data_IF_307169148060
#
_entry.id   IF_307169148060
#
_cell.length_a   1.000
_cell.length_b   1.000
_cell.length_c   1.000
_cell.angle_alpha   90.00
_cell.angle_beta   90.00
_cell.angle_gamma   90.00
#
_symmetry.space_group_name_H-M   'P 1'
#
loop_
_entity.id
_entity.type
_entity.pdbx_description
1 polymer ?
#
# COMPACT_ATOMS: atom_id res chain seq x y z
N UNK A 1 -22.12 -65.84 -43.03
CA UNK A 1 -23.70 -65.91 -42.19
C UNK A 1 -23.27 -64.72 -41.23
N UNK A 2 -24.29 -63.67 -40.43
CA UNK A 2 -23.84 -62.91 -40.09
C UNK A 2 -24.24 -62.87 -38.47
N UNK A 3 -24.18 -62.79 -37.61
CA UNK A 3 -24.28 -62.15 -36.18
C UNK A 3 -23.63 -60.91 -35.50
N UNK A 4 -24.33 -60.00 -35.68
CA UNK A 4 -23.55 -58.55 -34.98
C UNK A 4 -23.93 -58.23 -33.54
N UNK A 5 -23.73 -57.04 -33.08
CA UNK A 5 -22.59 -57.05 -31.91
C UNK A 5 -23.64 -56.76 -30.40
N UNK A 6 -23.08 -57.07 -29.11
CA UNK A 6 -23.91 -56.86 -28.04
C UNK A 6 -22.94 -55.65 -27.30
N UNK A 7 -23.09 -54.49 -27.32
CA UNK A 7 -23.25 -53.35 -26.25
C UNK A 7 -23.71 -53.45 -24.91
N UNK A 8 -22.95 -53.40 -23.88
CA UNK A 8 -23.91 -52.62 -22.88
C UNK A 8 -24.01 -51.31 -22.32
N UNK A 9 -24.89 -50.59 -22.71
CA UNK A 9 -25.91 -49.70 -21.49
C UNK A 9 -24.95 -48.55 -20.77
N UNK A 10 -24.98 -47.37 -20.87
CA UNK A 10 -24.92 -46.38 -20.45
C UNK A 10 -25.46 -46.29 -18.88
N UNK A 11 -24.91 -46.06 -18.04
CA UNK A 11 -25.37 -45.40 -16.56
C UNK A 11 -25.89 -44.31 -16.56
N UNK A 12 -26.91 -43.75 -16.60
CA UNK A 12 -27.35 -42.45 -16.45
C UNK A 12 -27.21 -42.27 -14.81
N UNK A 13 -26.48 -41.30 -14.40
CA UNK A 13 -27.01 -41.36 -12.72
C UNK A 13 -27.27 -39.75 -12.95
N UNK A 14 -28.59 -39.61 -11.54
CA UNK A 14 -29.44 -38.70 -11.81
C UNK A 14 -28.35 -37.10 -11.25
N UNK A 15 -29.28 -36.25 -11.76
CA UNK A 15 -28.95 -34.84 -11.12
C UNK A 15 -29.41 -34.69 -9.86
N UNK A 16 -28.68 -34.60 -8.74
CA UNK A 16 -28.98 -33.98 -7.40
C UNK A 16 -29.05 -32.16 -7.26
N UNK A 17 -30.06 -31.26 -7.43
CA UNK A 17 -29.83 -30.15 -6.84
C UNK A 17 -29.27 -29.99 -5.65
N UNK A 18 -27.86 -29.37 -5.07
CA UNK A 18 -27.69 -28.78 -4.31
C UNK A 18 -27.33 -27.78 -3.99
N UNK A 19 -28.50 -26.35 -3.77
CA UNK A 19 -28.11 -24.97 -3.65
C UNK A 19 -27.01 -24.47 -3.25
N UNK A 20 -26.70 -23.43 -3.27
CA UNK A 20 -25.43 -22.57 -2.88
C UNK A 20 -25.39 -22.81 -1.12
N UNK A 21 -24.62 -23.12 -0.50
CA UNK A 21 -24.56 -23.11 0.95
C UNK A 21 -23.64 -21.71 1.28
N UNK A 22 -23.70 -21.17 1.58
CA UNK A 22 -23.56 -19.73 2.11
C UNK A 22 -21.87 -19.98 2.42
N UNK A 23 -20.99 -19.13 1.76
CA UNK A 23 -19.49 -19.31 2.09
C UNK A 23 -19.62 -18.59 3.61
N UNK A 24 -19.09 -19.03 4.57
CA UNK A 24 -18.15 -18.98 5.62
C UNK A 24 -17.86 -17.55 5.97
N UNK A 25 -18.33 -16.55 6.43
CA UNK A 25 -17.82 -15.45 6.46
C UNK A 25 -16.71 -15.27 7.68
N UNK A 26 -15.70 -14.94 6.78
CA UNK A 26 -13.93 -14.85 7.85
C UNK A 26 -14.17 -13.32 8.18
N UNK A 27 -14.31 -13.76 9.82
CA UNK A 27 -14.55 -13.03 11.08
C UNK A 27 -12.93 -12.23 10.85
N UNK A 28 -12.85 -11.08 10.77
CA UNK A 28 -11.46 -10.21 10.75
C UNK A 28 -11.68 -10.31 12.74
N UNK A 29 -10.64 -10.35 13.51
CA UNK A 29 -10.60 -10.30 14.87
C UNK A 29 -9.69 -8.95 15.47
N UNK A 30 -10.53 -8.34 15.33
CA UNK A 30 -10.04 -6.89 15.71
C UNK A 30 -9.98 -7.30 17.20
N UNK A 31 -8.50 -7.36 17.59
CA UNK A 31 -7.86 -7.51 18.98
C UNK A 31 -7.99 -5.81 19.19
N UNK A 32 -9.35 -5.22 20.19
CA UNK A 32 -9.53 -4.20 20.97
C UNK A 32 -8.52 -4.36 22.42
N UNK A 33 -7.27 -3.11 22.02
CA UNK A 33 -6.59 -2.71 23.40
C UNK A 33 -7.59 -1.71 23.70
N UNK A 34 -7.80 -1.85 25.33
CA UNK A 34 -8.97 -1.33 26.03
C UNK A 34 -8.20 0.07 26.46
N UNK A 35 -8.68 1.33 26.17
CA UNK A 35 -8.31 2.26 27.10
C UNK A 35 -9.13 2.48 28.47
N UNK A 36 -8.36 2.74 29.29
CA UNK A 36 -8.78 3.12 31.09
C UNK A 36 -9.85 4.34 31.04
N UNK A 37 -10.94 4.78 31.18
CA UNK A 37 -11.62 5.63 31.81
C UNK A 37 -11.57 6.12 33.09
N UNK A 38 -10.90 7.51 33.38
CA UNK A 38 -11.41 8.32 34.22
C UNK A 38 -11.13 9.77 33.66
N UNK A 39 -12.03 11.04 33.72
CA UNK A 39 -12.68 11.06 35.44
C UNK A 39 -13.92 12.16 35.56
N UNK A 40 -15.05 12.20 35.80
CA UNK A 40 -16.34 12.73 35.95
C UNK A 40 -15.60 14.37 36.58
N UNK A 41 -15.95 15.08 35.47
CA UNK A 41 -17.51 16.42 36.58
C UNK A 41 -17.52 17.68 36.19
N UNK A 42 -18.99 17.79 35.76
CA UNK A 42 -19.39 19.21 35.39
C UNK A 42 -18.44 20.39 36.18
N UNK A 43 -18.13 21.44 35.15
CA UNK A 43 -19.21 22.73 35.80
C UNK A 43 -18.29 24.00 34.66
N UNK A 44 -19.28 24.51 34.26
CA UNK A 44 -19.59 25.87 33.35
C UNK A 44 -19.57 26.86 34.78
N UNK A 45 -18.87 28.25 34.63
CA UNK A 45 -19.94 29.03 34.76
C UNK A 45 -19.37 30.71 33.64
N UNK A 46 -20.24 31.41 33.37
CA UNK A 46 -19.71 32.53 32.83
C UNK A 46 -18.93 33.72 32.91
N UNK A 47 -18.68 34.61 32.11
CA UNK A 47 -17.25 35.65 31.67
C UNK A 47 -17.90 36.99 32.67
N UNK A 48 -16.52 37.24 33.13
CA UNK A 48 -16.51 38.84 33.88
C UNK A 48 -15.01 39.20 34.18
N UNK A 49 -14.77 40.14 33.20
CA UNK A 49 -13.79 41.47 33.09
C UNK A 49 -12.51 41.43 33.62
N UNK A 50 -11.85 42.15 32.48
CA UNK A 50 -10.45 43.05 33.33
C UNK A 50 -9.37 42.68 33.79
N UNK A 51 -8.29 42.82 32.72
CA UNK A 51 -7.22 43.89 32.66
C UNK A 51 -6.57 43.56 34.39
N UNK A 52 -5.03 42.99 34.20
CA UNK A 52 -3.86 44.08 34.13
C UNK A 52 -2.59 43.14 33.78
N UNK A 53 -1.77 43.94 33.33
CA UNK A 53 -0.22 43.82 32.79
C UNK A 53 0.47 42.95 33.82
N UNK A 54 1.21 41.76 33.41
CA UNK A 54 2.91 41.68 34.09
C UNK A 54 3.70 40.95 33.05
N UNK A 55 4.52 41.51 33.10
CA UNK A 55 5.78 41.46 31.94
C UNK A 55 6.00 39.80 31.94
N UNK A 56 6.06 38.87 31.47
CA UNK A 56 7.46 37.54 31.26
C UNK A 56 7.70 37.96 29.71
N UNK A 57 8.71 38.12 29.29
CA UNK A 57 9.13 37.67 27.81
C UNK A 57 9.39 35.94 28.57
N UNK A 58 8.19 35.89 27.34
CA UNK A 58 8.47 34.52 26.98
C UNK A 58 9.31 34.62 25.21
N UNK A 59 10.33 34.51 25.81
CA UNK A 59 11.03 34.02 24.05
C UNK A 59 10.31 32.79 24.17
N UNK A 60 10.34 32.55 22.87
CA UNK A 60 9.62 31.46 22.12
C UNK A 60 10.91 31.03 21.66
N UNK A 61 11.55 30.57 22.41
CA UNK A 61 12.84 29.50 21.71
C UNK A 61 11.64 28.58 20.59
N UNK A 62 11.64 29.57 19.25
CA UNK A 62 11.77 28.49 18.30
C UNK A 62 12.95 27.61 18.40
N UNK A 63 12.19 26.21 19.41
CA UNK A 63 13.18 25.24 19.10
C UNK A 63 13.16 24.76 17.50
N UNK A 64 14.13 25.43 16.79
CA UNK A 64 14.30 24.50 15.84
C UNK A 64 14.31 23.00 16.32
N UNK A 65 13.27 22.11 16.23
CA UNK A 65 13.28 20.89 16.28
C UNK A 65 13.82 20.77 14.64
N UNK A 66 15.02 19.68 15.22
CA UNK A 66 16.30 19.32 13.79
C UNK A 66 15.51 18.47 13.35
N UNK A 67 15.11 19.29 12.20
CA UNK A 67 14.39 18.46 10.94
C UNK A 67 15.04 17.43 9.91
N UNK A 68 15.43 16.31 10.91
CA UNK A 68 15.81 15.26 10.83
C UNK A 68 14.39 14.51 10.64
N UNK A 69 13.39 14.69 9.84
CA UNK A 69 12.32 13.97 9.52
C UNK A 69 12.90 13.07 8.55
N UNK A 70 12.22 11.65 8.97
CA UNK A 70 12.37 10.47 8.31
C UNK A 70 11.36 10.73 6.95
N UNK A 71 11.05 12.18 5.74
CA UNK A 71 10.34 12.42 5.44
C UNK A 71 10.60 11.22 3.86
N UNK A 72 9.67 10.81 3.04
CA UNK A 72 10.12 10.48 1.70
C UNK A 72 9.78 11.64 0.70
N UNK A 73 9.31 12.97 1.06
CA UNK A 73 8.90 13.88 0.49
C UNK A 73 10.30 14.12 -0.40
N UNK A 74 10.15 14.02 -1.71
CA UNK A 74 11.33 14.32 -2.63
C UNK A 74 10.58 13.40 -4.14
N UNK A 75 12.35 13.85 -5.01
CA UNK A 75 12.07 13.13 -6.21
C UNK A 75 12.62 11.68 -6.16
N UNK A 76 12.50 10.46 -6.66
CA UNK A 76 13.46 9.20 -6.37
C UNK A 76 13.29 8.85 -7.55
N UNK A 77 14.66 8.14 -8.14
CA UNK A 77 14.74 7.45 -9.07
C UNK A 77 14.93 6.38 -8.67
N UNK A 78 14.59 5.58 -9.49
CA UNK A 78 14.90 3.32 -9.38
C UNK A 78 15.95 3.43 -9.77
N UNK A 79 17.26 2.51 -9.02
CA UNK A 79 18.21 1.86 -9.41
C UNK A 79 18.26 0.65 -9.75
N UNK A 80 17.43 0.58 -11.03
CA UNK A 80 16.96 -1.49 -11.18
C UNK A 80 18.40 -2.03 -10.70
N UNK A 81 19.85 -1.64 -11.33
CA UNK A 81 20.85 -2.49 -11.15
C UNK A 81 20.83 -3.14 -9.57
N UNK A 82 20.15 -2.03 -8.62
CA UNK A 82 20.70 -2.51 -7.16
C UNK A 82 19.41 -2.99 -6.91
N UNK A 83 18.26 -3.39 -7.24
CA UNK A 83 17.17 -4.08 -6.91
C UNK A 83 16.99 -5.75 -7.45
N UNK A 84 16.08 -6.30 -7.07
CA UNK A 84 16.26 -8.08 -7.34
C UNK A 84 14.95 -8.29 -6.86
N UNK A 85 14.86 -9.72 -7.73
CA UNK A 85 13.43 -10.20 -7.34
C UNK A 85 12.11 -9.75 -7.83
N UNK A 86 12.92 -8.81 -8.87
CA UNK A 86 11.77 -8.02 -9.31
C UNK A 86 11.06 -8.83 -10.90
N UNK A 87 11.47 -9.48 -11.04
CA UNK A 87 11.70 -10.41 -12.74
C UNK A 87 10.51 -11.46 -12.09
N UNK A 88 10.99 -12.05 -10.83
CA UNK A 88 9.98 -13.56 -10.44
C UNK A 88 8.54 -12.48 -9.98
N UNK A 89 8.76 -11.32 -9.36
CA UNK A 89 7.87 -10.69 -8.83
C UNK A 89 6.79 -10.38 -10.13
N UNK A 90 7.09 -9.92 -10.93
CA UNK A 90 6.54 -9.44 -12.21
C UNK A 90 6.60 -10.39 -13.03
N UNK A 91 6.79 -12.05 -13.07
CA UNK A 91 6.39 -13.15 -13.89
C UNK A 91 5.30 -13.68 -12.64
N UNK A 92 5.26 -13.43 -11.68
CA UNK A 92 4.22 -14.05 -10.75
C UNK A 92 2.31 -13.28 -10.65
N UNK A 93 2.79 -11.68 -11.11
CA UNK A 93 1.62 -11.13 -11.89
C UNK A 93 1.01 -11.26 -13.18
N UNK A 94 1.87 -12.45 -13.96
CA UNK A 94 1.27 -13.04 -15.08
C UNK A 94 2.21 -12.56 -16.66
N UNK A 95 3.66 -11.62 -16.33
CA UNK A 95 3.69 -11.02 -17.05
C UNK A 95 4.47 -12.18 -17.71
N UNK A 96 4.67 -11.76 -19.27
CA UNK A 96 6.06 -12.87 -19.73
C UNK A 96 7.36 -12.85 -19.59
N UNK A 97 7.88 -13.20 -19.41
CA UNK A 97 9.88 -12.99 -18.96
C UNK A 97 10.42 -12.10 -19.94
N UNK A 98 10.02 -11.47 -21.22
CA UNK A 98 11.00 -11.52 -21.59
C UNK A 98 9.76 -9.62 -21.19
N UNK A 99 8.74 -9.47 -20.65
CA UNK A 99 8.27 -8.44 -20.60
C UNK A 99 8.73 -8.01 -18.99
N UNK A 100 8.56 -9.27 -17.95
CA UNK A 100 9.19 -8.86 -16.88
C UNK A 100 10.68 -8.21 -17.03
N UNK A 101 11.23 -8.54 -17.90
CA UNK A 101 13.00 -8.89 -17.43
C UNK A 101 13.27 -7.16 -17.84
N UNK A 102 12.41 -6.40 -18.77
CA UNK A 102 12.46 -5.28 -19.45
C UNK A 102 12.08 -4.20 -18.33
N UNK A 103 10.70 -4.94 -17.88
CA UNK A 103 10.35 -3.95 -16.86
C UNK A 103 11.15 -3.80 -15.53
N UNK A 104 11.75 -4.98 -15.04
CA UNK A 104 12.63 -4.84 -13.67
C UNK A 104 14.06 -4.32 -13.73
N UNK A 105 14.35 -3.55 -15.43
CA UNK A 105 15.22 -2.68 -14.97
C UNK A 105 14.98 -1.27 -15.47
N UNK A 106 13.86 -1.12 -16.31
CA UNK A 106 13.36 0.14 -16.74
C UNK A 106 13.18 1.41 -15.68
N UNK A 107 14.32 2.64 -15.99
CA UNK A 107 13.96 3.72 -15.35
C UNK A 107 12.90 4.23 -15.13
N UNK A 108 12.17 4.67 -13.47
CA UNK A 108 10.77 5.24 -13.55
C UNK A 108 11.27 5.85 -12.00
N UNK A 109 10.23 7.12 -11.79
CA UNK A 109 10.57 8.04 -10.90
C UNK A 109 9.12 8.28 -10.16
N UNK A 110 9.72 8.32 -8.89
CA UNK A 110 8.75 8.64 -8.02
C UNK A 110 8.79 10.11 -6.96
N UNK A 111 7.83 10.82 -7.53
CA UNK A 111 7.47 12.23 -6.80
C UNK A 111 6.20 11.64 -5.52
N UNK A 112 7.00 11.78 -3.97
CA UNK A 112 6.90 11.92 -3.05
C UNK A 112 6.18 13.25 -2.21
N UNK A 113 5.00 13.14 -1.79
CA UNK A 113 4.21 14.40 -1.09
C UNK A 113 3.55 14.20 -0.15
N UNK A 114 4.00 14.95 0.81
CA UNK A 114 2.88 15.32 2.09
C UNK A 114 1.68 15.54 1.56
N UNK A 115 0.65 15.43 1.88
CA UNK A 115 -0.73 15.52 1.47
C UNK A 115 -1.17 17.07 2.59
N UNK A 116 -0.69 16.69 3.92
CA UNK A 116 -1.33 17.63 4.80
C UNK A 116 -2.03 17.33 5.89
N UNK A 117 -2.81 16.41 5.25
CA UNK A 117 -4.34 16.03 6.05
C UNK A 117 -3.62 15.10 7.46
N UNK A 118 -2.61 14.20 7.07
CA UNK A 118 -2.39 13.39 8.47
C UNK A 118 -1.02 12.85 8.48
N UNK A 119 0.21 13.09 9.30
CA UNK A 119 1.51 12.74 9.12
C UNK A 119 1.60 11.20 8.84
N UNK A 120 2.25 10.39 7.38
CA UNK A 120 2.63 9.52 6.91
C UNK A 120 1.62 9.44 5.90
N UNK A 121 0.48 10.60 5.62
CA UNK A 121 -0.01 10.18 4.49
C UNK A 121 0.84 11.24 3.09
N UNK A 122 0.46 10.06 1.83
CA UNK A 122 1.36 10.67 0.90
C UNK A 122 1.14 11.04 -0.52
N UNK A 123 0.78 11.93 -0.94
CA UNK A 123 0.82 11.41 -2.69
C UNK A 123 1.94 11.14 -3.45
N UNK A 124 1.72 10.29 -4.28
CA UNK A 124 2.42 9.79 -4.77
C UNK A 124 2.54 10.06 -6.65
N UNK A 125 3.34 10.40 -7.52
CA UNK A 125 3.37 10.68 -8.40
C UNK A 125 4.46 9.79 -9.17
N UNK A 126 4.14 8.78 -10.07
CA UNK A 126 4.92 7.41 -10.48
C UNK A 126 5.02 8.54 -11.93
N UNK A 127 6.34 8.25 -12.88
CA UNK A 127 6.68 8.46 -14.16
C UNK A 127 7.27 7.21 -14.60
N UNK A 128 7.00 6.64 -15.68
CA UNK A 128 7.69 5.91 -16.35
C UNK A 128 8.96 5.64 -16.85
N UNK A 129 9.23 7.43 -16.77
CA UNK A 129 11.01 8.10 -17.65
C UNK A 129 10.47 8.42 -18.78
N UNK A 130 8.90 8.41 -19.31
CA UNK A 130 8.48 8.89 -20.68
C UNK A 130 7.53 10.02 -20.52
N UNK A 131 7.23 10.64 -19.56
CA UNK A 131 6.24 11.51 -19.56
C UNK A 131 4.63 11.56 -19.80
N UNK A 132 4.51 10.07 -20.14
CA UNK A 132 3.05 9.03 -21.05
C UNK A 132 3.16 8.20 -19.77
N UNK A 133 1.82 8.08 -19.47
CA UNK A 133 1.22 7.00 -18.19
C UNK A 133 1.98 7.30 -16.96
N UNK A 134 2.13 8.69 -16.60
CA UNK A 134 1.83 9.10 -15.31
C UNK A 134 0.89 9.09 -14.56
N UNK A 135 1.00 8.28 -13.57
CA UNK A 135 0.15 7.52 -12.50
C UNK A 135 0.29 8.11 -11.20
N UNK A 136 -0.57 8.82 -10.35
CA UNK A 136 -1.12 9.60 -9.33
C UNK A 136 -1.89 8.50 -8.46
N UNK A 137 -1.24 8.56 -7.20
CA UNK A 137 -2.11 7.91 -6.13
C UNK A 137 -1.78 8.46 -5.10
N UNK A 138 -2.87 8.87 -3.91
CA UNK A 138 -3.01 9.06 -2.80
C UNK A 138 -2.72 7.76 -1.92
N UNK A 139 -1.65 7.69 -0.93
CA UNK A 139 -1.79 6.17 0.31
C UNK A 139 -2.89 7.47 1.76
N UNK A 140 -4.07 7.12 2.05
CA UNK A 140 -4.02 7.69 2.88
C UNK A 140 -3.88 6.25 4.22
N UNK A 141 -4.13 6.54 5.34
CA UNK A 141 -3.89 5.95 6.16
C UNK A 141 -4.85 5.17 6.49
N UNK A 142 -4.77 4.10 7.09
CA UNK A 142 -6.35 3.13 7.71
C UNK A 142 -6.83 2.17 6.05
N UNK A 143 -8.21 1.80 5.81
CA UNK A 143 -8.39 1.12 4.98
C UNK A 143 -8.70 2.62 4.18
N UNK A 144 -8.55 1.31 2.62
CA UNK A 144 -9.18 2.22 2.08
C UNK A 144 -9.27 1.64 0.49
N UNK A 145 -10.03 2.02 -1.01
CA UNK A 145 -10.03 1.20 -1.95
C UNK A 145 -9.42 2.01 -2.82
N UNK A 146 -8.88 0.98 -3.77
CA UNK A 146 -8.26 1.95 -5.81
C UNK A 146 -9.45 1.01 -6.51
N UNK A 147 -9.84 2.08 -7.17
CA UNK A 147 -10.79 1.80 -8.43
C UNK A 147 -9.62 1.70 -9.22
N UNK A 148 -9.93 0.37 -10.49
CA UNK A 148 -9.15 0.59 -11.39
C UNK A 148 -9.92 -0.05 -12.55
N UNK A 149 -10.00 0.68 -13.99
CA UNK A 149 -11.14 0.63 -14.87
C UNK A 149 -10.51 -0.81 -16.34
N UNK A 150 -9.85 -1.93 -15.39
CA UNK A 150 -10.06 -3.50 -15.85
C UNK A 150 -8.63 -3.13 -16.97
N UNK A 151 -8.05 -4.50 -17.54
CA UNK A 151 -7.05 -4.66 -18.39
C UNK A 151 -5.74 -4.29 -17.27
N UNK A 152 -5.16 -4.28 -15.99
CA UNK A 152 -4.45 -4.27 -15.47
C UNK A 152 -3.92 -5.32 -15.41
N UNK A 153 -2.81 -5.02 -15.78
CA UNK A 153 -1.51 -6.22 -15.76
C UNK A 153 -1.40 -6.48 -14.52
N UNK A 154 -1.19 -6.05 -13.38
CA UNK A 154 -1.09 -6.26 -11.63
C UNK A 154 -2.73 -6.70 -11.55
N UNK A 155 -3.65 -6.44 -11.79
CA UNK A 155 -5.18 -6.32 -10.79
C UNK A 155 -5.95 -7.43 -11.74
N UNK A 156 -5.62 -7.94 -12.83
CA UNK A 156 -6.28 -8.47 -13.61
C UNK A 156 -7.12 -7.71 -14.90
N UNK A 157 -8.06 -8.47 -15.64
CA UNK A 157 -9.08 -8.15 -17.28
C UNK A 157 -9.71 -7.11 -16.86
N UNK A 158 -10.63 -7.66 -15.49
CA UNK A 158 -12.07 -7.08 -15.14
C UNK A 158 -11.82 -5.33 -14.61
N UNK A 159 -12.45 -4.60 -14.78
CA UNK A 159 -12.33 -3.88 -13.75
C UNK A 159 -13.09 -4.39 -11.97
N UNK A 160 -12.43 -3.25 -11.35
CA UNK A 160 -12.84 -3.68 -9.81
C UNK A 160 -12.11 -2.62 -8.83
N UNK A 161 -11.98 -3.06 -7.88
CA UNK A 161 -11.23 -2.53 -6.87
C UNK A 161 -10.08 -3.27 -6.10
N UNK A 162 -9.21 -2.83 -5.43
CA UNK A 162 -8.29 -3.25 -4.44
C UNK A 162 -8.59 -2.54 -3.64
N UNK A 163 -8.75 -3.95 -2.55
CA UNK A 163 -8.20 -3.20 -0.62
C UNK A 163 -7.53 -2.68 -0.33
N UNK A 164 -7.06 -1.91 0.22
CA UNK A 164 -5.59 -1.47 0.51
C UNK A 164 -5.85 -1.25 1.98
N UNK A 165 -4.69 -1.51 2.62
CA UNK A 165 -4.74 -0.90 4.41
C UNK A 165 -3.13 -0.69 4.31
N UNK A 166 -3.20 1.33 4.73
CA UNK A 166 -2.00 1.79 4.87
C UNK A 166 -1.70 1.90 6.37
N UNK A 167 -0.29 1.81 6.66
CA UNK A 167 0.31 2.48 8.45
C UNK A 167 1.62 3.16 7.64
N UNK A 168 2.00 3.98 8.89
CA UNK A 168 3.17 5.07 9.07
C UNK A 168 3.49 4.69 10.19
N UNK A 169 4.60 3.86 10.90
CA UNK A 169 4.85 3.43 12.37
C UNK A 169 6.50 3.66 12.52
N UNK A 170 7.24 4.19 13.83
CA UNK A 170 8.41 4.01 13.75
C UNK A 170 8.58 2.41 14.62
N UNK A 171 9.12 1.87 13.82
CA UNK A 171 9.92 0.46 13.80
C UNK A 171 11.08 0.31 14.78
N UNK A 172 11.22 1.71 15.13
CA UNK A 172 12.46 1.52 16.46
C UNK A 172 13.65 1.33 15.58
N UNK A 173 14.56 0.37 15.53
CA UNK A 173 15.87 0.33 15.27
C UNK A 173 15.77 0.65 13.33
N UNK A 174 14.54 -0.12 12.87
CA UNK A 174 14.43 0.56 11.25
C UNK A 174 14.10 1.83 10.98
N UNK A 175 13.64 2.43 11.65
CA UNK A 175 12.92 3.97 11.80
C UNK A 175 11.48 3.50 11.81
N UNK A 176 10.92 4.67 10.48
CA UNK A 176 9.69 4.77 10.50
C UNK A 176 9.58 3.89 9.03
N UNK A 177 8.62 3.54 9.24
CA UNK A 177 8.00 2.66 7.72
C UNK A 177 6.82 2.57 7.36
N UNK A 178 6.81 2.97 5.97
CA UNK A 178 5.42 3.00 5.27
C UNK A 178 4.77 1.93 4.69
N UNK A 179 4.00 1.03 5.33
CA UNK A 179 3.71 -0.25 4.93
C UNK A 179 2.52 -0.20 4.31
N UNK A 180 1.94 -0.88 3.28
CA UNK A 180 0.56 -0.61 2.57
C UNK A 180 0.64 -2.31 2.49
N UNK A 181 -0.73 -2.89 3.16
CA UNK A 181 -0.93 -4.18 2.42
C UNK A 181 -2.08 -4.00 1.53
N UNK A 182 -2.48 -5.50 0.69
CA UNK A 182 -3.27 -4.80 -0.29
C UNK A 182 -3.94 -6.82 -0.54
N UNK A 183 -5.14 -6.62 -1.16
CA UNK A 183 -5.81 -7.67 -1.22
C UNK A 183 -6.61 -6.82 -3.18
N UNK A 184 -5.82 -8.33 -3.73
CA UNK A 184 -6.38 -7.82 -5.31
C UNK A 184 -6.80 -9.00 -5.93
N UNK A 185 -7.99 -8.90 -6.89
CA UNK A 185 -8.87 -9.76 -7.36
C UNK A 185 -7.94 -11.21 -7.76
N UNK A 186 -6.08 -10.96 -8.05
CA UNK A 186 -5.57 -11.76 -8.39
C UNK A 186 -4.53 -12.30 -7.54
N UNK A 187 -4.18 -12.01 -6.30
CA UNK A 187 -3.29 -12.18 -4.89
C UNK A 187 -3.58 -11.47 -4.20
N UNK A 188 -2.43 -11.68 -2.86
CA UNK A 188 -2.24 -10.76 -1.54
C UNK A 188 -0.77 -10.30 -1.65
N UNK A 189 -0.55 -8.61 -1.41
CA UNK A 189 0.44 -7.97 -1.61
C UNK A 189 0.98 -7.17 -0.49
N UNK A 190 2.16 -6.73 0.34
CA UNK A 190 2.64 -6.08 0.79
C UNK A 190 3.72 -5.52 0.05
N UNK A 191 3.82 -4.13 0.35
CA UNK A 191 4.39 -2.93 0.28
C UNK A 191 5.54 -2.30 1.29
N UNK A 192 6.30 -2.73 1.74
CA UNK A 192 7.00 -1.77 2.93
C UNK A 192 7.70 -0.98 2.26
N UNK A 193 7.46 0.30 3.02
CA UNK A 193 8.60 1.37 2.27
C UNK A 193 9.90 1.80 3.54
N UNK A 194 10.80 1.81 3.62
CA UNK A 194 11.85 2.57 4.29
C UNK A 194 12.70 3.12 4.15
N UNK A 195 13.40 4.39 4.49
CA UNK A 195 14.87 5.03 4.28
C UNK A 195 15.97 3.88 5.02
N UNK A 196 16.74 4.65 3.92
CA UNK A 196 18.29 3.80 4.51
C UNK A 196 19.32 5.27 4.17
N UNK A 197 19.77 6.05 5.32
CA UNK A 197 20.05 7.38 5.62
C UNK A 197 18.66 8.23 4.89
N UNK A 198 19.43 9.52 4.46
CA UNK A 198 18.51 10.54 3.84
C UNK A 198 18.73 10.19 2.14
N UNK A 199 19.25 9.44 1.22
CA UNK A 199 19.38 9.74 0.20
C UNK A 199 18.90 8.42 -0.68
N UNK A 200 18.54 7.25 0.20
CA UNK A 200 17.83 6.21 -0.16
C UNK A 200 16.75 5.89 0.39
N UNK A 201 15.63 5.17 -0.41
CA UNK A 201 14.43 4.45 -0.22
C UNK A 201 14.50 3.14 -0.52
N UNK A 202 14.50 1.66 0.35
CA UNK A 202 14.06 0.70 -0.07
C UNK A 202 12.59 0.39 0.21
N UNK A 203 12.48 -0.48 -0.89
CA UNK A 203 11.09 -0.95 -1.45
C UNK A 203 10.97 -1.71 -1.40
N UNK A 204 10.62 -2.70 -0.22
CA UNK A 204 10.74 -4.18 -0.56
C UNK A 204 9.02 -4.50 -0.61
N UNK A 205 8.63 -5.42 -1.60
CA UNK A 205 7.73 -6.29 -1.72
C UNK A 205 7.21 -7.48 -1.77
N UNK A 206 5.67 -8.01 -1.64
CA UNK A 206 5.85 -9.48 -1.11
C UNK A 206 4.30 -9.52 -2.21
N UNK A 207 4.28 -10.54 -3.04
CA UNK A 207 3.07 -10.78 -3.61
C UNK A 207 2.96 -12.42 -3.00
N UNK A 208 1.91 -12.62 -2.84
CA UNK A 208 1.24 -14.10 -3.03
C UNK A 208 0.26 -14.25 -4.32
N UNK A 209 0.50 -15.13 -5.06
CA UNK A 209 -0.45 -15.25 -6.25
C UNK A 209 -1.45 -16.22 -5.21
N UNK A 210 -3.44 -15.73 -6.00
CA UNK A 210 -4.24 -16.64 -6.12
C UNK A 210 -4.57 -18.09 -6.64
N UNK A 211 -4.52 -18.89 -6.63
CA UNK A 211 -4.75 -20.09 -6.86
C UNK A 211 -6.40 -20.05 -7.24
N UNK A 212 -6.42 -21.04 -8.53
CA UNK A 212 -8.10 -21.55 -9.26
C UNK A 212 -9.06 -21.64 -8.09
N UNK A 213 -8.25 -22.46 -6.88
CA UNK A 213 -9.23 -22.52 -6.08
C UNK A 213 -9.11 -22.23 -5.12
N UNK A 214 -8.87 -20.31 -5.02
CA UNK A 214 -9.08 -19.38 -4.30
C UNK A 214 -7.97 -20.00 -2.94
N UNK A 215 -6.80 -20.58 -2.90
CA UNK A 215 -6.04 -20.90 -2.31
C UNK A 215 -4.82 -19.92 -2.56
N UNK A 216 -3.81 -19.84 -1.55
CA UNK A 216 -2.10 -19.11 -1.68
C UNK A 216 -1.48 -19.73 -2.30
N UNK A 217 -0.75 -19.28 -3.45
CA UNK A 217 0.07 -19.83 -3.76
C UNK A 217 1.80 -19.32 -3.49
N UNK A 218 2.73 -19.72 -3.48
CA UNK A 218 4.34 -19.54 -3.07
C UNK A 218 4.38 -17.77 -3.01
N UNK A 219 4.70 -17.76 -1.96
CA UNK A 219 4.76 -16.29 -1.73
C UNK A 219 6.27 -15.92 -2.50
N UNK A 220 6.12 -14.95 -3.21
CA UNK A 220 7.30 -14.19 -4.09
C UNK A 220 7.57 -12.63 -3.55
N UNK A 221 8.75 -12.68 -3.13
CA UNK A 221 9.67 -11.46 -2.49
C UNK A 221 10.46 -10.41 -3.83
N UNK A 222 10.17 -9.43 -3.46
CA UNK A 222 11.30 -8.37 -4.26
C UNK A 222 11.99 -6.99 -3.19
N UNK A 223 12.86 -6.69 -3.86
CA UNK A 223 13.27 -5.13 -3.23
C UNK A 223 13.82 -4.49 -4.03
N UNK A 224 13.19 -3.06 -4.38
CA UNK A 224 13.94 -1.94 -5.32
C UNK A 224 14.63 -1.43 -4.53
N UNK A 225 15.33 -0.34 -4.96
CA UNK A 225 16.13 0.47 -4.18
C UNK A 225 16.18 1.82 -4.84
N UNK A 226 15.64 2.76 -4.30
CA UNK A 226 15.93 4.52 -5.01
C UNK A 226 17.22 5.45 -4.30
N UNK A 227 17.05 5.88 -5.43
CA UNK A 227 17.83 7.04 -4.76
C UNK A 227 17.05 8.62 -4.99
N UNK A 228 17.47 9.59 -3.50
CA UNK A 228 16.91 10.81 -4.14
C UNK A 228 17.52 11.57 -4.71
N UNK A 229 16.67 12.71 -5.95
CA UNK A 229 17.08 13.00 -6.85
C UNK A 229 17.16 14.96 -6.44
N UNK A 230 15.51 15.03 -5.54
CA UNK A 230 15.56 16.35 -5.34
C UNK A 230 14.97 16.11 -3.57
N UNK A 231 14.94 17.08 -3.16
CA UNK A 231 14.18 17.23 -2.15
C UNK A 231 13.14 18.40 -1.94
N UNK A 232 11.58 18.10 -2.14
CA UNK A 232 10.89 19.71 -1.82
C UNK A 232 11.08 20.81 -0.78
N UNK A 233 11.11 21.66 -1.01
CA UNK A 233 11.09 23.03 -0.31
C UNK A 233 9.89 22.69 0.80
N UNK A 234 9.48 22.57 1.95
CA UNK A 234 8.20 23.07 2.55
C UNK A 234 7.38 23.73 1.78
N UNK A 235 6.09 23.75 1.93
CA UNK A 235 5.39 24.90 1.67
C UNK A 235 5.22 26.08 2.34
N UNK A 236 5.91 27.01 1.92
CA UNK A 236 6.25 28.47 3.28
C UNK A 236 4.63 28.27 3.25
N UNK A 237 3.98 28.35 4.58
CA UNK A 237 2.51 28.40 5.02
C UNK A 237 2.46 30.77 5.28
N UNK A 238 1.77 30.83 3.98
CA UNK A 238 1.47 32.56 3.99
C UNK A 238 1.18 32.94 5.58
N UNK A 239 2.23 33.64 6.09
CA UNK A 239 2.10 33.95 7.83
C UNK A 239 0.48 35.49 7.86
#
# INVERSE_FOLDING_TARGET
EARGPITPRAKRRRREHIGPRASPRVRMFCSSVSSPSAVSALASPRPGSRASRAAHRCRAVAMAGASSSASFVGMWRREGEKSFGSVEYLQAHGLTPEKAAARAVAPYQQEWRETGLEDGEFLVITDPGTGRGVRKLVYPLGEWEEPFEGNSELFGQDAGYVFRNTTWEDVGDVGYVHLTESVTPLGWETTQRRLEGDDTMIVERTYTPKLKDGSAGTKIASKEVFKRMAVFKPFETAS
#
